data_IF_192591599276
#
_entry.id   IF_192591599276
#
_cell.length_a   1.000
_cell.length_b   1.000
_cell.length_c   1.000
_cell.angle_alpha   90.00
_cell.angle_beta   90.00
_cell.angle_gamma   90.00
#
_symmetry.space_group_name_H-M   'P 1'
#
loop_
_entity.id
_entity.type
_entity.pdbx_description
1 polymer ?
#
# COMPACT_ATOMS: atom_id res chain seq x y z
N UNK A 1 68.16 -20.41 10.21
CA UNK A 1 67.21 -19.46 10.58
C UNK A 1 66.43 -19.68 8.71
N UNK A 2 67.04 -20.41 8.07
CA UNK A 2 66.27 -20.57 6.79
C UNK A 2 64.88 -21.44 6.98
N UNK A 3 64.65 -22.20 7.45
CA UNK A 3 63.65 -22.89 7.97
C UNK A 3 62.27 -22.43 8.26
N UNK A 4 62.63 -21.84 8.82
CA UNK A 4 61.31 -20.88 9.86
C UNK A 4 60.47 -19.62 8.69
N UNK A 5 61.84 -19.60 7.68
CA UNK A 5 61.33 -18.60 6.84
C UNK A 5 59.97 -19.20 5.90
N UNK A 6 60.05 -20.37 5.36
CA UNK A 6 59.72 -21.49 4.42
C UNK A 6 57.98 -22.06 5.15
N UNK A 7 58.41 -22.03 6.43
CA UNK A 7 56.71 -22.39 7.32
C UNK A 7 56.14 -20.88 7.33
N UNK A 8 56.27 -20.25 7.79
CA UNK A 8 55.99 -18.54 8.09
C UNK A 8 55.10 -18.57 6.68
N UNK A 9 55.29 -18.48 5.41
CA UNK A 9 55.02 -18.02 4.62
C UNK A 9 53.61 -18.83 3.62
N UNK A 10 53.83 -20.17 3.63
CA UNK A 10 53.20 -21.91 4.07
C UNK A 10 51.74 -21.03 4.35
N UNK A 11 52.11 -21.01 5.45
CA UNK A 11 50.19 -20.19 6.84
C UNK A 11 50.31 -19.18 5.97
N UNK A 12 50.66 -17.87 5.81
CA UNK A 12 50.16 -16.69 5.20
C UNK A 12 49.68 -17.21 3.72
N UNK A 13 49.99 -18.07 2.51
CA UNK A 13 49.62 -18.29 1.48
C UNK A 13 48.09 -19.21 2.01
N UNK A 14 48.41 -20.37 2.87
CA UNK A 14 47.08 -21.02 3.28
C UNK A 14 45.92 -19.80 3.66
N UNK A 15 45.98 -18.98 4.52
CA UNK A 15 45.23 -18.00 5.24
C UNK A 15 44.99 -17.13 4.26
N UNK A 16 45.87 -16.66 3.01
CA UNK A 16 45.32 -15.63 1.72
C UNK A 16 44.23 -16.74 0.86
N UNK A 17 44.60 -17.91 0.93
CA UNK A 17 43.78 -18.66 0.07
C UNK A 17 42.41 -19.23 0.78
N UNK A 18 42.64 -19.12 2.13
CA UNK A 18 41.25 -19.52 2.77
C UNK A 18 40.35 -18.00 3.15
N UNK A 19 40.93 -16.73 3.43
CA UNK A 19 40.42 -15.77 3.10
C UNK A 19 39.75 -15.23 1.72
N UNK A 20 40.48 -16.04 0.55
CA UNK A 20 39.93 -15.39 -0.56
C UNK A 20 38.81 -16.51 -1.49
N UNK A 21 38.68 -18.32 -0.53
CA UNK A 21 37.56 -18.84 -1.20
C UNK A 21 36.45 -18.26 -0.19
N UNK A 22 36.22 -17.72 1.20
CA UNK A 22 35.28 -17.14 1.56
C UNK A 22 34.48 -15.94 0.54
N UNK A 23 35.82 -14.96 0.04
CA UNK A 23 35.17 -13.97 -0.39
C UNK A 23 34.67 -14.22 -2.12
N UNK A 24 35.26 -15.46 -2.24
CA UNK A 24 34.93 -15.79 -3.86
C UNK A 24 33.67 -17.07 -3.77
N UNK A 25 33.38 -17.57 -2.72
CA UNK A 25 31.61 -18.25 -2.72
C UNK A 25 30.89 -17.31 -2.46
N UNK A 26 29.77 -16.69 -3.68
CA UNK A 26 28.44 -16.20 -3.11
C UNK A 26 27.77 -17.13 -2.82
N UNK A 27 27.05 -16.39 -1.51
CA UNK A 27 26.10 -16.81 -0.84
C UNK A 27 24.98 -17.15 -2.20
N UNK A 28 24.74 -18.03 -2.28
CA UNK A 28 23.74 -18.58 -3.18
C UNK A 28 22.44 -18.96 -2.31
N UNK A 29 22.16 -17.60 -2.00
CA UNK A 29 20.54 -17.44 -1.79
C UNK A 29 19.74 -18.40 -2.47
N UNK A 30 19.84 -19.84 -2.14
CA UNK A 30 19.14 -21.43 -3.79
C UNK A 30 17.65 -20.30 -4.09
N UNK A 31 17.44 -20.10 -5.50
CA UNK A 31 16.75 -19.39 -5.74
C UNK A 31 15.09 -20.47 -5.74
N UNK A 32 15.76 -21.95 -5.22
CA UNK A 32 14.63 -22.86 -4.71
C UNK A 32 14.40 -22.66 -3.72
N UNK A 33 14.74 -21.41 -2.61
CA UNK A 33 14.47 -21.28 -1.15
C UNK A 33 13.06 -19.65 -1.61
N UNK A 34 13.48 -19.27 -2.34
CA UNK A 34 12.76 -17.87 -2.83
C UNK A 34 11.33 -18.43 -3.38
N UNK A 35 11.08 -19.70 -3.80
CA UNK A 35 10.07 -20.16 -4.53
C UNK A 35 9.04 -20.80 -4.07
N UNK A 36 8.85 -21.25 -2.48
CA UNK A 36 8.07 -21.80 -1.61
C UNK A 36 7.81 -20.91 -0.34
N UNK A 37 8.15 -20.04 -0.16
CA UNK A 37 8.67 -18.96 0.99
C UNK A 37 6.42 -18.31 1.11
N UNK A 38 6.59 -18.73 2.19
CA UNK A 38 4.89 -18.22 2.91
C UNK A 38 5.49 -16.78 2.86
N UNK A 39 4.32 -15.95 2.37
CA UNK A 39 4.06 -14.38 2.61
C UNK A 39 3.00 -14.23 3.11
N UNK A 40 3.12 -13.23 4.51
CA UNK A 40 1.89 -12.94 5.55
C UNK A 40 1.12 -11.66 4.51
N UNK A 41 0.41 -11.44 3.98
CA UNK A 41 -0.33 -10.63 3.55
C UNK A 41 -1.92 -10.00 4.35
N UNK A 42 -1.23 -8.52 4.31
CA UNK A 42 -2.28 -8.03 5.47
C UNK A 42 -3.80 -7.16 4.63
N UNK A 43 -5.35 -7.96 4.98
CA UNK A 43 -6.27 -8.09 4.28
C UNK A 43 -7.02 -7.11 4.93
N UNK A 44 -7.65 -6.07 4.35
CA UNK A 44 -8.67 -5.00 4.45
C UNK A 44 -9.58 -5.16 3.59
N UNK A 45 -10.86 -4.89 3.98
CA UNK A 45 -11.90 -4.75 3.09
C UNK A 45 -12.24 -3.22 2.39
N UNK A 46 -12.41 -3.61 1.41
CA UNK A 46 -12.19 -2.08 0.50
C UNK A 46 -12.33 -2.33 -0.90
N UNK A 47 -12.14 -1.08 -2.26
CA UNK A 47 -12.23 -0.81 -2.87
C UNK A 47 -11.68 -1.97 -3.84
N UNK A 48 -10.24 -2.10 -3.55
CA UNK A 48 -9.53 -3.43 -4.36
C UNK A 48 -9.85 -4.55 -3.57
N UNK A 49 -10.22 -4.83 -2.12
CA UNK A 49 -10.64 -6.06 -1.66
C UNK A 49 -11.73 -6.06 -0.94
N UNK A 50 -12.59 -7.24 -1.82
CA UNK A 50 -13.76 -7.64 -1.11
C UNK A 50 -13.18 -9.43 -0.28
N UNK A 51 -14.56 -9.67 0.84
CA UNK A 51 -14.61 -11.05 1.21
C UNK A 51 -16.38 -11.51 0.64
N UNK A 52 -16.14 -12.49 -0.46
CA UNK A 52 -17.46 -12.40 -0.34
C UNK A 52 -18.38 -13.27 0.71
N UNK A 53 -19.56 -13.68 0.54
CA UNK A 53 -20.43 -14.43 1.77
C UNK A 53 -20.28 -15.96 2.12
N UNK A 54 -19.11 -16.28 0.94
CA UNK A 54 -18.67 -17.77 1.05
C UNK A 54 -16.90 -17.51 1.32
N UNK A 55 -16.97 -16.44 2.12
CA UNK A 55 -15.62 -16.62 3.06
C UNK A 55 -14.26 -16.30 1.86
N UNK A 56 -14.76 -16.49 0.61
CA UNK A 56 -13.41 -15.75 -0.52
C UNK A 56 -12.96 -14.79 -0.56
N UNK A 57 -11.51 -14.47 -0.88
CA UNK A 57 -10.59 -13.51 -1.34
C UNK A 57 -11.40 -12.54 -2.78
N UNK A 58 -11.79 -11.93 -2.66
CA UNK A 58 -12.00 -11.26 -4.28
C UNK A 58 -11.47 -9.89 -4.59
N UNK A 59 -11.83 -9.32 -6.15
CA UNK A 59 -11.27 -7.73 -5.96
C UNK A 59 -9.92 -7.75 -6.71
N UNK A 60 -9.67 -6.90 -7.42
CA UNK A 60 -8.11 -6.42 -8.13
C UNK A 60 -6.88 -6.64 -7.60
N UNK A 61 -7.35 -6.21 -6.61
CA UNK A 61 -5.60 -6.30 -5.36
C UNK A 61 -5.34 -8.25 -5.19
N UNK A 62 -6.41 -8.94 -4.87
CA UNK A 62 -6.30 -10.19 -4.98
C UNK A 62 -6.13 -10.51 -6.29
N UNK A 63 -6.85 -10.90 -7.00
CA UNK A 63 -6.20 -11.11 -8.34
C UNK A 63 -4.63 -10.88 -8.61
N UNK A 64 -4.34 -9.73 -8.35
CA UNK A 64 -3.09 -9.24 -8.92
C UNK A 64 -2.00 -10.18 -8.28
N UNK A 65 -2.26 -10.27 -6.41
CA UNK A 65 -1.38 -11.04 -5.91
C UNK A 65 -1.36 -12.31 -6.41
N UNK A 66 -2.30 -12.90 -6.92
CA UNK A 66 -2.89 -14.04 -7.11
C UNK A 66 -1.38 -14.65 -8.50
N UNK A 67 -1.50 -13.69 -9.38
CA UNK A 67 -0.94 -13.65 -10.46
C UNK A 67 1.05 -13.22 -9.65
N UNK A 68 0.81 -12.42 -9.36
CA UNK A 68 2.38 -12.51 -8.57
C UNK A 68 2.79 -13.63 -7.86
N UNK A 69 1.97 -14.55 -6.95
CA UNK A 69 2.08 -16.16 -6.79
C UNK A 69 2.62 -16.78 -7.46
N UNK A 70 1.42 -16.90 -8.68
CA UNK A 70 1.82 -17.68 -10.00
C UNK A 70 3.63 -17.46 -10.57
N UNK A 71 3.78 -16.20 -10.71
CA UNK A 71 5.18 -15.59 -11.12
C UNK A 71 6.58 -16.40 -10.01
N UNK A 72 6.33 -15.65 -8.69
CA UNK A 72 7.06 -16.22 -8.10
C UNK A 72 7.23 -17.14 -7.39
N UNK A 73 6.45 -18.25 -7.11
CA UNK A 73 6.24 -19.46 -6.80
C UNK A 73 5.64 -19.22 -4.96
N UNK A 74 5.37 -18.28 -4.65
CA UNK A 74 4.79 -17.51 -3.09
C UNK A 74 3.43 -17.97 -2.79
N UNK A 75 3.46 -18.46 -1.96
CA UNK A 75 2.28 -18.79 -1.07
C UNK A 75 1.66 -17.35 0.33
N UNK A 76 0.50 -17.35 0.00
CA UNK A 76 0.25 -16.23 0.52
C UNK A 76 -0.92 -16.85 1.65
N UNK A 77 -0.47 -16.18 2.94
CA UNK A 77 -1.01 -16.28 4.54
C UNK A 77 -1.46 -15.02 4.82
N UNK A 78 -3.07 -14.84 4.86
CA UNK A 78 -3.86 -13.57 4.45
C UNK A 78 -4.12 -13.02 6.09
N UNK A 79 -3.82 -12.24 6.59
CA UNK A 79 -3.93 -11.95 7.99
C UNK A 79 -5.27 -10.42 7.99
N UNK A 80 -6.37 -10.42 8.71
CA UNK A 80 -7.11 -9.93 8.24
C UNK A 80 -7.05 -8.25 9.49
N UNK A 81 -8.15 -7.28 9.11
CA UNK A 81 -7.45 -6.04 10.25
C UNK A 81 -8.00 -4.83 9.44
N UNK A 82 -8.52 -4.01 10.37
CA UNK A 82 -8.57 -2.34 10.11
C UNK A 82 -7.20 -2.10 9.38
N UNK A 83 -7.19 -0.57 8.40
CA UNK A 83 -6.17 -0.30 8.08
C UNK A 83 -5.15 -0.02 8.98
N UNK A 84 -4.97 0.65 10.15
CA UNK A 84 -4.44 1.13 11.06
C UNK A 84 -3.54 -0.08 11.76
N UNK A 85 -4.31 -1.23 12.14
CA UNK A 85 -3.70 -2.52 12.71
C UNK A 85 -3.10 -2.86 11.50
N UNK A 86 -3.24 -3.22 10.34
CA UNK A 86 -2.27 -3.74 9.43
C UNK A 86 -1.28 -2.29 8.83
N UNK A 87 -1.26 -1.21 9.18
CA UNK A 87 -0.09 -0.53 8.78
C UNK A 87 0.92 -1.09 10.18
N UNK A 88 0.41 -1.14 11.01
CA UNK A 88 1.54 -1.17 12.40
C UNK A 88 2.32 -2.76 12.28
N UNK A 89 0.74 -3.74 11.81
CA UNK A 89 1.79 -5.05 11.82
C UNK A 89 2.69 -4.76 10.61
N UNK A 90 2.31 -4.18 9.32
CA UNK A 90 3.83 -4.10 8.28
C UNK A 90 5.38 -3.34 8.82
N UNK A 91 5.02 -2.50 9.57
CA UNK A 91 5.93 -1.88 10.55
C UNK A 91 6.95 -2.54 11.09
N UNK A 92 5.78 -3.16 11.57
CA UNK A 92 6.62 -4.17 13.23
C UNK A 92 7.43 -5.42 12.15
N UNK A 93 7.05 -6.06 10.81
CA UNK A 93 7.28 -7.46 10.60
C UNK A 93 6.60 -8.22 10.78
N UNK A 94 5.25 -7.75 11.40
CA UNK A 94 4.36 -9.03 11.85
C UNK A 94 3.77 -9.43 10.18
N UNK A 95 3.32 -8.99 9.62
CA UNK A 95 2.70 -9.01 8.02
C UNK A 95 4.01 -8.75 7.05
N UNK A 96 4.33 -9.34 5.71
CA UNK A 96 5.05 -9.03 4.79
C UNK A 96 4.91 -8.12 4.03
N UNK A 97 3.40 -8.24 3.43
CA UNK A 97 3.32 -7.31 2.05
C UNK A 97 1.32 -6.72 2.39
N UNK A 98 1.33 -5.56 1.69
CA UNK A 98 0.16 -5.18 1.73
C UNK A 98 -0.23 -4.77 0.46
N UNK A 99 -1.30 -4.96 -0.30
CA UNK A 99 -1.56 -4.33 -1.36
C UNK A 99 -2.82 -3.41 -1.45
N UNK A 100 -2.36 -2.22 -1.97
CA UNK A 100 -3.47 -1.66 -2.70
C UNK A 100 -3.11 -0.41 -1.81
N UNK A 101 -2.01 -0.13 -1.34
CA UNK A 101 -1.62 0.92 -1.13
C UNK A 101 -0.95 2.10 -1.59
N UNK A 102 -1.22 3.57 -1.76
CA UNK A 102 -0.33 4.70 -2.32
C UNK A 102 0.48 4.79 -2.11
N UNK A 103 1.58 5.16 -3.26
CA UNK A 103 2.86 5.64 -2.51
C UNK A 103 3.02 7.15 -1.65
N UNK A 104 3.73 6.94 -0.92
CA UNK A 104 4.23 8.69 -0.19
C UNK A 104 5.53 8.58 0.27
N UNK A 105 5.78 9.91 -0.23
CA UNK A 105 7.56 9.49 0.68
C UNK A 105 7.67 9.17 1.92
N UNK A 106 6.77 10.19 3.20
CA UNK A 106 6.79 9.48 4.26
C UNK A 106 6.20 8.05 4.44
N UNK A 107 5.83 7.28 3.94
CA UNK A 107 5.59 5.47 3.73
C UNK A 107 7.24 5.16 3.07
N UNK A 108 7.57 5.78 2.10
CA UNK A 108 8.94 4.81 1.78
C UNK A 108 10.05 5.23 3.05
N UNK A 109 9.81 5.97 4.10
CA UNK A 109 10.79 6.15 5.27
C UNK A 109 11.01 4.57 5.68
N UNK A 110 10.07 3.97 6.21
CA UNK A 110 9.64 3.09 6.85
C UNK A 110 9.41 1.94 6.38
N UNK A 111 8.84 1.80 4.77
CA UNK A 111 8.63 0.83 3.93
C UNK A 111 9.10 0.39 2.60
N UNK A 112 9.16 -0.38 1.76
CA UNK A 112 9.60 -0.26 0.61
C UNK A 112 8.45 -0.86 -0.53
N UNK A 113 8.32 0.09 -1.63
CA UNK A 113 7.68 0.15 -2.56
C UNK A 113 8.20 -0.56 -3.99
N UNK A 114 6.99 -1.08 -4.42
CA UNK A 114 7.55 -2.23 -5.93
C UNK A 114 7.85 -0.68 -7.37
N UNK A 115 8.67 -0.70 -7.63
CA UNK A 115 9.39 -0.46 -9.17
C UNK A 115 7.84 0.37 -9.93
N UNK A 116 7.09 -0.77 -10.16
CA UNK A 116 5.82 -0.35 -10.94
C UNK A 116 4.51 -0.42 -10.52
N UNK A 117 3.63 0.52 -10.11
CA UNK A 117 2.40 0.20 -9.12
C UNK A 117 1.62 -0.72 -10.03
N UNK A 118 1.06 -1.41 -9.04
CA UNK A 118 0.14 -2.60 -9.84
C UNK A 118 -0.76 -1.34 -10.24
N UNK A 119 -1.39 0.30 -10.21
CA UNK A 119 -2.54 0.58 -10.81
C UNK A 119 -2.40 2.10 -10.45
N UNK A 120 -3.67 3.12 -10.88
CA UNK A 120 -3.55 4.02 -11.02
C UNK A 120 -5.09 4.78 -9.82
N UNK A 121 -4.68 5.42 -9.12
CA UNK A 121 -5.57 5.93 -8.07
C UNK A 121 -6.17 7.08 -8.99
N UNK A 122 -7.40 7.23 -9.01
CA UNK A 122 -8.73 8.48 -9.58
C UNK A 122 -9.23 8.60 -8.13
N UNK A 123 -9.13 9.87 -7.58
CA UNK A 123 -10.27 10.45 -6.76
C UNK A 123 -11.00 11.01 -7.79
N UNK A 124 -12.47 11.16 -6.39
CA UNK A 124 -14.02 11.90 -7.33
C UNK A 124 -14.57 12.50 -5.86
N UNK A 125 -14.94 13.34 -6.49
CA UNK A 125 -16.08 14.14 -5.67
C UNK A 125 -17.02 13.46 -5.64
N UNK A 126 -18.20 12.90 -4.55
CA UNK A 126 -19.15 12.20 -4.92
C UNK A 126 -20.32 13.20 -4.62
N UNK A 127 -21.08 13.62 -5.10
CA UNK A 127 -22.68 15.01 -4.69
C UNK A 127 -23.58 13.90 -4.98
N UNK A 128 -24.51 14.34 -4.43
CA UNK A 128 -26.01 14.58 -4.53
C UNK A 128 -26.87 14.84 -6.09
N UNK A 129 -27.03 13.63 -7.05
CA UNK A 129 -27.51 13.81 -8.12
C UNK A 129 -28.92 15.02 -8.14
N UNK A 130 -29.50 14.99 -7.09
CA UNK A 130 -29.97 16.13 -6.94
C UNK A 130 -29.83 17.72 -6.15
N UNK A 131 -28.34 17.84 -6.13
CA UNK A 131 -27.76 19.17 -5.66
C UNK A 131 -27.73 19.59 -6.71
N UNK A 132 -28.59 20.73 -6.94
CA UNK A 132 -28.15 21.70 -8.76
C UNK A 132 -27.34 22.73 -8.04
N UNK A 133 -26.91 23.42 -7.06
CA UNK A 133 -26.33 24.48 -6.42
C UNK A 133 -24.81 23.92 -6.44
N UNK A 134 -24.14 22.39 -7.02
CA UNK A 134 -23.02 22.23 -6.99
C UNK A 134 -22.47 22.10 -8.77
N UNK A 135 -22.01 22.92 -8.92
CA UNK A 135 -21.24 22.50 -10.42
C UNK A 135 -20.01 22.42 -10.86
N UNK A 136 -19.67 21.66 -11.71
CA UNK A 136 -18.33 20.85 -12.29
C UNK A 136 -17.59 22.13 -12.93
N UNK A 137 -18.68 22.59 -13.51
CA UNK A 137 -18.11 24.31 -14.57
C UNK A 137 -17.66 25.30 -13.65
N UNK A 138 -18.18 25.51 -12.09
CA UNK A 138 -17.93 26.51 -11.29
C UNK A 138 -17.51 26.36 -9.98
N UNK A 139 -16.11 25.85 -9.70
CA UNK A 139 -15.37 25.59 -8.52
C UNK A 139 -16.14 26.06 -7.14
N UNK A 140 -16.57 27.57 -7.43
CA UNK A 140 -17.00 28.55 -6.49
C UNK A 140 -18.38 28.02 -5.49
N UNK A 141 -18.90 27.34 -6.57
CA UNK A 141 -20.16 26.78 -5.61
C UNK A 141 -20.09 25.76 -4.88
N UNK A 142 -18.71 25.06 -4.45
CA UNK A 142 -18.02 23.99 -3.81
C UNK A 142 -17.89 24.85 -2.07
N UNK A 143 -17.65 26.20 -2.23
CA UNK A 143 -17.17 26.98 -0.93
C UNK A 143 -18.41 26.62 -0.11
N UNK A 144 -17.85 26.63 1.40
CA UNK A 144 -18.91 25.94 2.30
C UNK A 144 -19.79 25.00 2.50
N UNK A 145 -19.78 24.22 1.15
CA UNK A 145 -19.81 22.74 0.93
C UNK A 145 -19.71 21.99 2.62
N UNK A 146 -20.35 20.93 3.11
CA UNK A 146 -19.69 19.83 3.71
C UNK A 146 -19.40 18.61 2.81
N UNK A 147 -17.84 18.18 3.28
CA UNK A 147 -17.47 17.04 2.05
C UNK A 147 -16.96 15.99 2.93
N UNK A 148 -17.46 14.83 2.81
CA UNK A 148 -17.04 14.05 3.89
C UNK A 148 -15.78 13.38 2.94
N UNK A 149 -15.04 12.89 4.00
CA UNK A 149 -13.36 12.37 4.08
C UNK A 149 -13.33 11.73 4.81
N UNK A 150 -12.26 10.82 4.67
CA UNK A 150 -11.86 9.52 5.57
C UNK A 150 -10.61 10.30 5.99
N UNK A 151 -10.59 11.22 7.68
CA UNK A 151 -9.05 11.12 8.04
C UNK A 151 -7.83 10.10 7.73
N UNK A 152 -6.92 11.05 7.79
CA UNK A 152 -5.64 10.68 7.80
C UNK A 152 -5.30 9.68 6.50
N UNK A 153 -5.94 9.57 5.51
CA UNK A 153 -5.98 8.74 4.05
C UNK A 153 -5.25 10.30 3.26
N UNK A 154 -4.77 9.37 2.45
CA UNK A 154 -4.19 9.79 0.95
C UNK A 154 -5.12 10.73 0.11
N UNK A 155 -6.46 10.09 0.21
CA UNK A 155 -7.92 10.70 -0.49
C UNK A 155 -7.94 12.00 0.29
N UNK A 156 -7.99 12.69 1.56
CA UNK A 156 -8.41 13.63 2.63
C UNK A 156 -7.03 14.51 1.80
N UNK A 157 -5.72 13.79 2.14
CA UNK A 157 -4.66 15.22 1.56
C UNK A 157 -4.61 15.51 0.52
N UNK A 158 -4.94 14.85 -0.69
CA UNK A 158 -5.30 15.35 -1.88
C UNK A 158 -6.06 16.11 -1.82
N UNK A 159 -7.58 15.54 -1.57
CA UNK A 159 -8.52 16.27 -1.66
C UNK A 159 -7.94 17.80 -1.26
N UNK A 160 -7.87 17.96 0.27
CA UNK A 160 -6.87 19.42 0.57
C UNK A 160 -5.98 19.98 -0.24
N UNK A 161 -5.01 19.53 -1.28
CA UNK A 161 -4.53 19.85 -1.74
C UNK A 161 -4.53 20.39 -3.40
N UNK A 162 -6.04 19.49 -3.27
CA UNK A 162 -7.04 19.99 -4.85
C UNK A 162 -7.54 21.87 -4.52
N UNK A 163 -8.21 21.76 -3.18
CA UNK A 163 -8.94 22.85 -2.48
C UNK A 163 -8.13 23.72 -2.65
N UNK A 164 -6.83 23.81 -2.36
CA UNK A 164 -5.81 25.01 -2.42
C UNK A 164 -5.34 25.88 -3.73
N UNK A 165 -4.94 24.68 -4.42
CA UNK A 165 -4.75 25.01 -6.07
C UNK A 165 -5.74 25.29 -6.58
N UNK A 166 -7.07 25.04 -6.30
CA UNK A 166 -8.34 25.49 -7.03
C UNK A 166 -9.00 26.63 -6.27
N UNK A 167 -8.65 27.32 -5.36
CA UNK A 167 -9.24 28.41 -4.54
C UNK A 167 -10.34 27.88 -3.96
N UNK A 168 -10.57 26.45 -3.67
CA UNK A 168 -12.00 26.45 -3.25
C UNK A 168 -11.87 26.06 -1.45
N UNK A 169 -12.78 26.30 -0.67
CA UNK A 169 -12.60 26.69 0.61
C UNK A 169 -14.23 25.38 1.13
N UNK A 170 -13.96 24.26 1.28
CA UNK A 170 -15.06 23.10 1.94
C UNK A 170 -14.95 22.73 3.49
N UNK A 171 -16.22 22.54 4.53
CA UNK A 171 -15.87 22.10 5.18
C UNK A 171 -15.77 20.62 5.72
N UNK A 172 -14.46 20.42 5.64
CA UNK A 172 -14.33 18.97 5.82
C UNK A 172 -15.01 18.11 6.78
N UNK A 173 -15.98 16.80 7.01
CA UNK A 173 -16.72 16.09 7.75
C UNK A 173 -16.39 14.74 7.74
N UNK A 174 -15.48 14.36 9.03
CA UNK A 174 -15.27 12.95 9.17
C UNK A 174 -16.22 12.08 8.34
N UNK A 175 -15.74 10.46 7.65
CA UNK A 175 -16.78 9.77 7.66
C UNK A 175 -15.35 8.49 7.82
N UNK A 176 -16.13 7.63 7.81
CA UNK A 176 -15.61 6.00 8.30
C UNK A 176 -15.70 5.04 7.34
N UNK A 177 -16.66 5.41 6.58
CA UNK A 177 -16.77 4.46 5.40
C UNK A 177 -17.39 4.75 4.26
N UNK A 178 -17.59 4.95 3.03
CA UNK A 178 -18.73 4.69 2.25
C UNK A 178 -20.04 4.95 1.93
N UNK A 179 -20.15 3.52 3.25
CA UNK A 179 -21.69 3.68 3.74
C UNK A 179 -21.82 4.58 4.53
N UNK A 180 -21.12 4.77 5.62
CA UNK A 180 -21.54 6.55 6.40
C UNK A 180 -21.27 7.46 5.96
N UNK A 181 -20.39 7.22 4.56
CA UNK A 181 -20.61 8.73 3.51
C UNK A 181 -22.27 8.57 2.80
N UNK A 182 -22.89 7.79 2.24
CA UNK A 182 -23.96 7.58 2.12
C UNK A 182 -25.07 7.60 3.42
N UNK A 183 -25.04 7.53 4.19
CA UNK A 183 -26.12 7.45 5.50
C UNK A 183 -25.73 9.08 5.66
N UNK A 184 -24.50 9.73 5.85
CA UNK A 184 -24.71 10.72 6.11
C UNK A 184 -25.48 11.51 5.07
N UNK A 185 -24.74 11.43 3.66
CA UNK A 185 -25.91 12.17 2.88
C UNK A 185 -27.12 12.15 2.67
N UNK A 186 -27.91 10.96 2.94
CA UNK A 186 -29.05 10.47 2.79
C UNK A 186 -29.89 11.45 4.09
N UNK A 187 -29.08 11.60 4.95
CA UNK A 187 -28.90 12.93 6.28
C UNK A 187 -29.17 13.79 6.04
N UNK A 188 -28.28 14.72 4.68
CA UNK A 188 -28.42 15.93 4.53
C UNK A 188 -27.23 16.42 5.77
N UNK A 189 -26.32 15.40 6.14
CA UNK A 189 -25.29 15.95 7.51
C UNK A 189 -24.37 16.44 6.45
N UNK A 190 -23.97 15.87 4.97
CA UNK A 190 -22.60 16.18 3.92
C UNK A 190 -23.78 16.75 2.77
N UNK A 191 -22.93 17.43 1.88
CA UNK A 191 -23.29 17.24 0.84
C UNK A 191 -22.68 16.75 -0.16
N UNK A 192 -21.51 16.20 -0.01
CA UNK A 192 -20.69 15.21 -1.33
C UNK A 192 -19.26 14.41 -0.51
N UNK A 193 -18.29 13.62 -1.04
CA UNK A 193 -17.58 12.79 0.14
C UNK A 193 -16.71 12.69 -1.05
N UNK A 194 -15.44 12.57 -0.81
CA UNK A 194 -14.58 11.99 -1.65
C UNK A 194 -13.84 10.47 -1.32
N UNK A 195 -13.80 9.84 -2.96
CA UNK A 195 -13.32 8.56 -2.93
C UNK A 195 -12.75 8.02 -3.74
N UNK A 196 -11.58 7.44 -3.27
CA UNK A 196 -10.84 6.90 -4.93
C UNK A 196 -12.11 5.73 -5.76
N UNK A 197 -11.80 5.58 -7.11
CA UNK A 197 -12.60 5.19 -8.35
C UNK A 197 -12.26 3.44 -7.99
N UNK A 198 -12.82 2.74 -7.70
CA UNK A 198 -12.67 1.37 -7.99
C UNK A 198 -12.44 1.15 -9.42
N UNK A 199 -11.32 0.43 -9.92
CA UNK A 199 -11.54 -0.38 -11.38
C UNK A 199 -12.38 -1.65 -11.12
N UNK A 200 -13.42 -1.18 -12.51
CA UNK A 200 -14.75 -2.12 -12.49
C UNK A 200 -14.19 -3.17 -13.37
#
# INVERSE_FOLDING_TARGET
>A
MKKFKISVQRYICILLCLVLYITVFPFHVSAEEAKNRTVRVGWYEGTYNTTGSDGKKRGYSYEYQQAVAAHTGWKYEYVEGNWAELMSMLKSGEIDLMGGMSYAEERSASMLFSELPMGEDKYYLYINPSDTDISASDLTTLNGKRIGVVPDTISARRFCEWEKSHGVDTQQVDITSTDDARQKMRNQEIDGFVLNESPQ
#
